data_IF_988823919778
#
_entry.id   IF_988823919778
#
_cell.length_a   1.000
_cell.length_b   1.000
_cell.length_c   1.000
_cell.angle_alpha   90.00
_cell.angle_beta   90.00
_cell.angle_gamma   90.00
#
_symmetry.space_group_name_H-M   'P 1'
#
loop_
_entity.id
_entity.type
_entity.pdbx_description
1 polymer ?
#
# COMPACT_ATOMS: atom_id res chain seq x y z
N UNK A 1 -4.09 4.06 35.48
CA UNK A 1 -3.28 3.83 34.14
C UNK A 1 -3.78 3.04 33.39
N UNK A 2 -4.26 3.37 32.57
CA UNK A 2 -5.41 3.16 31.50
C UNK A 2 -3.87 2.00 31.22
N UNK A 3 -3.91 0.57 30.40
CA UNK A 3 -3.34 0.26 29.93
C UNK A 3 -3.88 -0.23 28.36
N UNK A 4 -3.70 0.27 27.23
CA UNK A 4 -3.83 0.40 25.86
C UNK A 4 -2.55 -0.53 25.37
N UNK A 5 -3.62 -2.12 25.31
CA UNK A 5 -2.89 -3.09 24.60
C UNK A 5 -3.55 -2.55 23.25
N UNK A 6 -2.24 -2.11 22.49
CA UNK A 6 -2.33 -2.10 21.23
C UNK A 6 -2.73 -3.11 20.68
N UNK A 7 -4.14 -3.98 20.35
CA UNK A 7 -4.64 -5.06 19.58
C UNK A 7 -4.34 -4.52 18.05
N UNK A 8 -3.29 -5.05 17.36
CA UNK A 8 -3.14 -5.33 15.98
C UNK A 8 -4.52 -6.16 15.89
N UNK A 9 -5.27 -6.04 14.44
CA UNK A 9 -6.18 -6.34 14.16
C UNK A 9 -5.45 -7.94 13.08
N UNK A 10 -5.95 -9.03 13.62
CA UNK A 10 -5.77 -10.38 12.45
C UNK A 10 -5.92 -9.86 11.11
N UNK A 11 -5.13 -10.87 9.78
CA UNK A 11 -5.31 -11.00 9.00
C UNK A 11 -6.84 -10.79 8.47
N UNK A 12 -7.77 -11.86 8.88
CA UNK A 12 -8.91 -12.23 9.28
C UNK A 12 -9.97 -10.74 9.27
N UNK A 13 -9.34 -10.28 10.17
CA UNK A 13 -10.30 -9.16 10.32
C UNK A 13 -10.13 -8.00 9.60
N UNK A 14 -8.78 -8.01 8.84
CA UNK A 14 -8.54 -7.13 8.62
C UNK A 14 -9.14 -7.00 6.92
N UNK A 15 -9.49 -8.36 6.16
CA UNK A 15 -10.32 -8.55 5.04
C UNK A 15 -11.52 -8.33 5.16
N UNK A 16 -11.69 -8.38 6.79
CA UNK A 16 -13.51 -8.26 6.70
C UNK A 16 -13.91 -6.85 6.56
N UNK A 17 -12.65 -6.34 7.29
CA UNK A 17 -12.88 -5.16 7.34
C UNK A 17 -12.67 -3.78 5.61
N UNK A 18 -11.72 -4.67 5.02
CA UNK A 18 -11.33 -4.00 3.89
C UNK A 18 -12.50 -4.43 2.03
N UNK A 19 -12.99 -5.86 3.29
CA UNK A 19 -13.77 -6.20 1.44
C UNK A 19 -15.43 -5.28 1.48
N UNK A 20 -15.09 -5.29 -0.05
CA UNK A 20 -15.98 -4.25 -0.72
C UNK A 20 -17.47 -4.77 -0.17
N UNK A 21 -18.18 -4.10 0.03
CA UNK A 21 -19.71 -4.38 -0.04
C UNK A 21 -20.62 -4.54 -1.10
N UNK A 22 -19.81 -3.78 -1.74
CA UNK A 22 -20.38 -3.33 -3.37
C UNK A 22 -20.05 -3.29 -4.12
N UNK A 23 -20.24 -3.21 -5.37
CA UNK A 23 -19.63 -3.39 -7.08
C UNK A 23 -18.94 -1.70 -7.08
N UNK A 24 -19.31 -0.75 -6.80
CA UNK A 24 -18.60 0.52 -6.65
C UNK A 24 -17.13 0.42 -5.59
N UNK A 25 -17.51 -0.18 -4.26
CA UNK A 25 -16.87 -0.61 -3.75
C UNK A 25 -15.72 -1.21 -4.11
N UNK A 26 -16.02 -1.85 -4.52
CA UNK A 26 -14.58 -3.49 -5.26
C UNK A 26 -13.80 -2.55 -6.65
N UNK A 27 -14.54 -1.75 -7.29
CA UNK A 27 -14.01 -0.95 -8.29
C UNK A 27 -13.06 0.08 -7.98
N UNK A 28 -13.95 0.92 -6.75
CA UNK A 28 -12.97 1.52 -6.47
C UNK A 28 -11.15 1.36 -5.66
N UNK A 29 -11.34 0.05 -5.24
CA UNK A 29 -10.50 -1.05 -4.07
C UNK A 29 -9.21 -1.19 -5.48
N UNK A 30 -9.83 -1.93 -6.81
CA UNK A 30 -9.27 -2.29 -7.44
C UNK A 30 -8.20 -1.24 -8.17
N UNK A 31 -9.26 0.34 -8.33
CA UNK A 31 -8.36 1.20 -8.73
C UNK A 31 -7.16 1.48 -8.02
N UNK A 32 -7.85 1.77 -6.26
CA UNK A 32 -6.46 1.98 -5.04
C UNK A 32 -5.08 0.92 -5.56
N UNK A 33 -5.26 -0.52 -5.55
CA UNK A 33 -4.66 -1.30 -5.91
C UNK A 33 -3.89 -0.96 -7.06
N UNK A 34 -4.18 -0.70 -8.07
CA UNK A 34 -3.65 -0.34 -9.77
C UNK A 34 -2.57 0.91 -9.36
N UNK A 35 -3.17 1.99 -8.70
CA UNK A 35 -2.37 3.14 -8.31
C UNK A 35 -1.30 3.04 -7.35
N UNK A 36 -1.35 2.36 -6.27
CA UNK A 36 -0.66 1.98 -5.51
C UNK A 36 0.62 0.75 -5.85
N UNK A 37 0.48 -0.38 -7.29
CA UNK A 37 1.53 -0.78 -7.56
C UNK A 37 2.10 -0.01 -8.91
N UNK A 38 1.72 1.12 -9.73
CA UNK A 38 2.35 2.17 -10.39
C UNK A 38 3.48 2.86 -9.26
N UNK A 39 2.50 3.31 -8.51
CA UNK A 39 3.80 3.64 -7.19
C UNK A 39 5.03 2.93 -6.84
N UNK A 40 4.65 1.88 -6.25
CA UNK A 40 5.87 0.98 -5.99
C UNK A 40 6.35 1.02 -7.05
N UNK A 41 6.06 0.20 -8.44
CA UNK A 41 7.17 0.22 -9.89
C UNK A 41 7.73 1.62 -9.65
N UNK A 42 7.22 2.27 -9.67
CA UNK A 42 8.35 3.84 -9.74
C UNK A 42 8.87 4.28 -8.92
N UNK A 43 8.95 4.00 -7.43
CA UNK A 43 9.73 3.84 -6.22
C UNK A 43 10.77 3.07 -6.78
N UNK A 44 10.60 1.93 -6.77
CA UNK A 44 11.29 0.85 -6.98
C UNK A 44 12.62 1.20 -8.32
N UNK A 45 11.88 1.60 -9.45
CA UNK A 45 12.95 2.35 -10.22
C UNK A 45 13.64 3.22 -9.87
N UNK A 46 13.07 4.44 -9.18
CA UNK A 46 13.95 5.80 -8.47
C UNK A 46 15.09 5.04 -7.64
N UNK A 47 14.70 4.24 -7.02
CA UNK A 47 15.78 3.47 -6.25
C UNK A 47 16.68 2.61 -6.66
N UNK A 48 16.46 1.91 -7.85
CA UNK A 48 17.27 1.04 -8.94
C UNK A 48 18.33 2.21 -9.09
N UNK A 49 17.93 3.82 -9.81
CA UNK A 49 18.49 4.48 -10.50
C UNK A 49 19.11 5.19 -9.75
N UNK A 50 19.03 5.47 -8.24
CA UNK A 50 20.08 5.90 -7.39
C UNK A 50 21.24 4.91 -7.07
N UNK A 51 20.96 3.40 -6.74
CA UNK A 51 22.05 2.37 -6.72
C UNK A 51 22.79 1.93 -7.64
N UNK A 52 21.88 2.08 -8.68
CA UNK A 52 23.53 2.74 -10.07
C UNK A 52 24.37 3.22 -10.27
N UNK A 53 24.24 4.96 -9.56
CA UNK A 53 25.18 5.66 -9.17
C UNK A 53 24.99 6.72 -10.13
N UNK A 54 23.48 6.81 -10.89
CA UNK A 54 22.86 7.95 -11.71
C UNK A 54 22.98 9.03 -11.04
N UNK A 55 23.42 9.08 -9.53
CA UNK A 55 23.56 10.39 -8.85
C UNK A 55 24.25 11.17 -9.25
N UNK A 56 24.74 11.68 -10.37
CA UNK A 56 25.67 12.91 -11.05
C UNK A 56 25.20 13.71 -11.98
N UNK A 57 23.95 13.67 -11.85
CA UNK A 57 22.87 14.48 -12.80
C UNK A 57 21.79 15.35 -12.11
N UNK A 58 22.01 16.03 -11.01
CA UNK A 58 21.12 17.19 -10.21
C UNK A 58 21.87 18.60 -10.88
#
# INVERSE_FOLDING_TARGET
>A
MANISEIVPDDTEIDAMTTPRNVKSAESLQHKRQVKRRLEDFLEQAQLRKAIGDDDFF
#
